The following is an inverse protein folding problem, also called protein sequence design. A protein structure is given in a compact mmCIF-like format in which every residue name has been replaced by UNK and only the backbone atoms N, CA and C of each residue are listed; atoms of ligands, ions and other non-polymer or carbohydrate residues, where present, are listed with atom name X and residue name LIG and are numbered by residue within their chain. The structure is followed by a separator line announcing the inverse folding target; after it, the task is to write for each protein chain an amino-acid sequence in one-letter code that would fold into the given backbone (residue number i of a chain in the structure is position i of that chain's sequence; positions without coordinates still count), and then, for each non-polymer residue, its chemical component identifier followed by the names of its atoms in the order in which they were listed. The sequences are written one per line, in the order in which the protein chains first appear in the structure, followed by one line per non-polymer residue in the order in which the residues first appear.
data_IF_047327154915
#
_entry.id   IF_047327154915
#
_cell.length_a   1.000
_cell.length_b   1.000
_cell.length_c   1.000
_cell.angle_alpha   90.00
_cell.angle_beta   90.00
_cell.angle_gamma   90.00
#
_symmetry.space_group_name_H-M   'P 1'
#
loop_
_entity.id
_entity.type
_entity.pdbx_description
1 polymer ?
#
# COMPACT_ATOMS: atom_id res chain seq x y z
N UNK A 1 -20.20 -19.80 12.19
CA UNK A 1 -19.47 -18.99 10.69
C UNK A 1 -18.48 -18.01 11.77
N UNK A 2 -17.33 -17.77 12.67
CA UNK A 2 -17.11 -16.50 12.92
C UNK A 2 -17.01 -15.15 11.72
N UNK A 3 -18.06 -14.55 11.59
CA UNK A 3 -18.45 -13.26 11.10
C UNK A 3 -17.83 -12.37 11.52
N UNK A 4 -16.70 -12.31 11.70
CA UNK A 4 -15.95 -11.03 12.47
C UNK A 4 -16.34 -9.56 10.96
N UNK A 5 -17.33 -9.10 11.79
CA UNK A 5 -16.83 -7.79 11.34
C UNK A 5 -16.08 -6.83 11.86
N UNK A 6 -14.76 -6.86 11.01
CA UNK A 6 -13.74 -5.71 11.29
C UNK A 6 -14.13 -5.15 10.77
N UNK A 7 -13.91 -4.08 11.50
CA UNK A 7 -14.56 -2.39 11.32
C UNK A 7 -13.28 -2.35 9.94
N UNK A 8 -14.40 -1.89 9.11
CA UNK A 8 -13.80 -1.56 7.64
C UNK A 8 -12.16 -1.09 8.15
N UNK A 9 -11.20 -1.47 7.26
CA UNK A 9 -9.45 -1.34 7.80
C UNK A 9 -9.69 0.33 6.99
N UNK A 10 -8.96 1.34 7.11
CA UNK A 10 -8.07 2.20 6.13
C UNK A 10 -8.33 2.26 4.52
N UNK A 11 -7.32 0.80 4.20
CA UNK A 11 -7.46 0.05 2.95
C UNK A 11 -8.81 -0.07 2.17
N UNK A 12 -9.76 -0.77 3.21
CA UNK A 12 -10.44 -1.50 2.67
C UNK A 12 -11.93 -0.31 1.97
N UNK A 13 -11.39 0.58 3.38
CA UNK A 13 -12.68 1.75 2.36
C UNK A 13 -12.27 2.76 1.69
N UNK A 14 -10.51 2.61 1.44
CA UNK A 14 -10.54 3.50 -0.09
C UNK A 14 -10.75 2.76 -0.91
N UNK A 15 -10.76 1.57 -0.85
CA UNK A 15 -10.51 0.50 -2.33
C UNK A 15 -12.04 0.74 -2.76
N UNK A 16 -12.99 0.70 -1.70
CA UNK A 16 -14.48 0.48 -1.87
C UNK A 16 -15.24 2.11 -2.76
N UNK A 17 -13.90 3.73 -2.03
CA UNK A 17 -14.78 4.11 -2.60
C UNK A 17 -13.93 4.65 -3.87
N UNK A 18 -12.74 4.01 -4.15
CA UNK A 18 -12.20 4.27 -5.41
C UNK A 18 -12.58 3.17 -6.71
N UNK A 19 -13.35 1.94 -6.17
CA UNK A 19 -13.99 1.17 -7.07
C UNK A 19 -14.90 1.53 -7.19
N UNK A 20 -15.68 2.69 -6.59
CA UNK A 20 -17.27 3.42 -6.44
C UNK A 20 -16.95 4.54 -7.69
N UNK A 21 -15.26 5.00 -7.55
CA UNK A 21 -15.75 6.56 -8.47
C UNK A 21 -15.24 5.73 -10.17
N UNK A 22 -15.08 4.72 -10.99
CA UNK A 22 -15.35 4.22 -11.80
C UNK A 22 -14.19 5.01 -13.11
N UNK A 23 -12.99 5.66 -12.20
CA UNK A 23 -12.23 6.38 -12.86
C UNK A 23 -11.14 5.34 -13.40
N UNK A 24 -10.77 5.24 -14.74
CA UNK A 24 -9.60 4.29 -15.03
C UNK A 24 -8.18 4.91 -14.63
N UNK A 25 -7.79 6.04 -13.92
CA UNK A 25 -6.64 6.93 -13.67
C UNK A 25 -6.46 6.33 -12.12
N UNK A 26 -7.89 5.83 -11.18
CA UNK A 26 -7.35 5.96 -10.01
C UNK A 26 -6.85 4.30 -9.47
N UNK A 27 -6.27 4.23 -8.92
CA UNK A 27 -5.07 3.10 -8.29
C UNK A 27 -6.20 2.73 -6.85
N UNK A 28 -6.99 1.46 -7.84
CA UNK A 28 -7.65 0.62 -6.72
C UNK A 28 -6.81 0.27 -5.91
N UNK A 29 -6.45 0.32 -3.94
CA UNK A 29 -5.26 -0.32 -3.21
C UNK A 29 -5.98 -1.41 -3.27
N UNK A 30 -4.63 -2.51 -3.22
CA UNK A 30 -4.97 -3.95 -2.23
C UNK A 30 -4.60 -4.10 -1.32
N UNK A 31 -5.24 -4.45 -0.43
CA UNK A 31 -5.29 -4.58 1.29
C UNK A 31 -4.74 -6.07 1.30
N UNK A 32 -4.15 -6.10 2.68
CA UNK A 32 -3.75 -7.79 2.95
C UNK A 32 -4.80 -8.12 3.97
N UNK A 33 -5.02 -9.73 4.51
CA UNK A 33 -6.25 -10.36 4.95
C UNK A 33 -6.31 -9.68 6.27
N UNK A 34 -4.88 -8.85 6.90
CA UNK A 34 -4.77 -7.96 8.29
C UNK A 34 -5.99 -6.82 8.01
N UNK A 35 -6.01 -6.24 6.66
CA UNK A 35 -6.65 -4.83 6.34
C UNK A 35 -5.18 -3.60 5.89
N UNK A 36 -4.31 -3.95 5.88
CA UNK A 36 -3.59 -2.94 5.80
C UNK A 36 -2.76 -2.82 4.38
N UNK A 37 -2.12 -2.22 3.55
CA UNK A 37 -2.02 -2.02 2.34
C UNK A 37 -0.96 -3.11 1.95
N UNK A 38 -1.14 -3.72 0.77
CA UNK A 38 -0.28 -4.67 0.12
C UNK A 38 1.06 -3.68 -0.17
N UNK A 39 2.21 -4.05 0.22
CA UNK A 39 3.37 -2.99 -0.06
C UNK A 39 4.14 -3.13 -1.56
N UNK A 40 3.38 -3.34 -2.72
CA UNK A 40 3.28 -3.54 -3.91
C UNK A 40 1.86 -3.13 -4.58
N UNK A 41 2.10 -1.94 -4.52
CA UNK A 41 0.34 -1.64 -5.18
C UNK A 41 0.37 -1.40 -6.67
N UNK A 42 -0.40 -2.04 -7.54
CA UNK A 42 -0.45 -1.70 -8.87
C UNK A 42 -1.72 -1.29 -9.45
N UNK A 43 -1.74 -0.25 -10.25
CA UNK A 43 -2.81 -0.25 -11.11
C UNK A 43 -2.63 -0.79 -12.68
N UNK A 44 -3.81 -1.68 -12.76
CA UNK A 44 -3.62 -2.45 -13.68
C UNK A 44 -3.65 -1.51 -15.34
N UNK A 45 -4.95 -0.91 -15.04
CA UNK A 45 -5.25 0.20 -16.32
C UNK A 45 -4.10 1.09 -16.33
N UNK A 46 -3.59 1.61 -15.99
CA UNK A 46 -2.39 2.67 -16.06
C UNK A 46 -1.02 1.85 -16.71
N UNK A 47 -1.20 0.67 -15.54
CA UNK A 47 -0.17 -0.04 -15.74
C UNK A 47 1.30 0.50 -14.57
N UNK A 48 1.06 1.49 -13.98
CA UNK A 48 2.26 1.75 -13.23
C UNK A 48 2.26 1.03 -11.58
N UNK A 49 2.92 0.83 -11.34
CA UNK A 49 3.55 0.43 -10.08
C UNK A 49 4.27 1.03 -9.04
N UNK A 50 3.95 0.93 -7.32
CA UNK A 50 4.58 1.62 -6.80
C UNK A 50 4.52 1.14 -5.15
N UNK A 51 5.72 1.49 -4.48
CA UNK A 51 5.32 0.58 -3.10
C UNK A 51 4.50 1.35 -1.93
N UNK A 52 4.04 0.65 -1.60
CA UNK A 52 3.74 1.14 -0.69
C UNK A 52 4.01 0.71 0.94
N UNK A 53 3.62 1.63 2.11
CA UNK A 53 3.44 1.25 3.72
C UNK A 53 2.53 0.45 3.91
N UNK A 54 2.08 -0.66 4.81
CA UNK A 54 1.50 -0.65 5.66
C UNK A 54 0.01 0.32 5.86
N UNK A 55 0.80 1.72 6.32
CA UNK A 55 -0.30 2.60 6.87
C UNK A 55 -0.79 3.52 5.60
N UNK A 56 -0.29 2.90 4.25
CA UNK A 56 -0.99 3.56 3.18
C UNK A 56 -0.11 4.25 2.06
N UNK A 57 1.01 4.92 2.72
CA UNK A 57 2.08 5.67 2.38
C UNK A 57 2.65 5.27 1.73
N UNK A 58 3.54 6.12 0.12
CA UNK A 58 4.05 5.75 -0.59
C UNK A 58 5.66 5.75 -0.45
N UNK A 59 5.89 4.78 -0.52
CA UNK A 59 7.97 4.72 -0.18
C UNK A 59 8.72 5.31 -1.64
N UNK A 60 8.04 5.06 -2.98
CA UNK A 60 8.41 5.19 -4.12
C UNK A 60 7.40 5.60 -4.79
N UNK A 61 8.06 7.08 -5.89
CA UNK A 61 6.93 7.34 -7.04
C UNK A 61 6.42 6.14 -7.77
N UNK A 62 5.61 6.30 -8.49
CA UNK A 62 5.17 5.27 -9.29
C UNK A 62 5.62 4.98 -10.48
N UNK A 63 6.22 3.57 -11.08
CA UNK A 63 6.47 3.34 -12.14
C UNK A 63 6.32 1.82 -12.76
N UNK A 64 6.87 2.23 -14.14
CA UNK A 64 5.89 1.22 -15.42
C UNK A 64 6.87 0.19 -14.53
N UNK A 65 8.11 0.40 -14.27
CA UNK A 65 9.05 -0.63 -14.72
C UNK A 65 9.26 -1.30 -12.79
N UNK A 66 8.36 -1.16 -11.89
CA UNK A 66 8.64 -1.59 -10.55
C UNK A 66 8.54 -3.14 -10.51
N UNK A 67 8.89 -3.99 -10.10
CA UNK A 67 9.09 -5.62 -10.27
C UNK A 67 8.97 -6.32 -8.97
N UNK A 68 9.48 -5.36 -7.83
CA UNK A 68 9.78 -5.50 -6.30
C UNK A 68 9.60 -4.53 -5.44
N UNK A 69 9.32 -5.16 -3.94
CA UNK A 69 9.14 -3.40 -3.48
C UNK A 69 9.92 -3.84 -1.93
N UNK A 70 10.24 -5.04 -1.92
CA UNK A 70 11.14 -6.27 -1.26
C UNK A 70 12.17 -4.65 -0.45
N UNK A 71 13.13 -4.70 -1.14
CA UNK A 71 14.99 -3.63 -1.24
C UNK A 71 13.93 -2.49 -0.84
N UNK A 72 13.02 -2.15 -1.29
CA UNK A 72 12.60 -0.65 -1.45
C UNK A 72 12.17 -0.57 0.14
N UNK A 73 11.52 -1.21 0.17
CA UNK A 73 10.49 -1.57 1.81
C UNK A 73 11.43 -1.45 2.63
N UNK A 74 12.90 -2.09 2.65
CA UNK A 74 13.66 -2.85 3.66
C UNK A 74 14.47 -1.56 3.94
N UNK A 75 15.12 -1.15 2.77
CA UNK A 75 15.25 0.79 2.80
C UNK A 75 14.66 1.36 3.90
N UNK A 76 13.51 1.25 3.19
CA UNK A 76 12.64 2.52 3.62
C UNK A 76 12.67 2.23 5.40
N UNK A 77 12.32 1.02 5.98
CA UNK A 77 12.37 0.58 7.26
C UNK A 77 13.67 1.26 8.40
N UNK A 78 14.85 0.52 7.34
CA UNK A 78 16.02 1.21 7.82
C UNK A 78 16.41 2.58 8.12
N UNK A 79 16.20 3.30 7.06
CA UNK A 79 15.57 4.53 7.22
C UNK A 79 14.98 5.08 8.17
N UNK A 80 13.41 4.81 8.64
CA UNK A 80 12.70 5.02 9.43
C UNK A 80 13.15 4.73 10.75
N UNK A 81 13.97 3.31 11.03
CA UNK A 81 14.97 3.30 12.18
C UNK A 81 15.71 3.72 12.93
N UNK A 82 16.56 4.40 11.45
CA UNK A 82 18.18 5.34 11.61
C UNK A 82 17.06 6.79 12.01
N UNK A 83 15.98 7.23 11.80
CA UNK A 83 15.52 8.63 11.97
C UNK A 83 14.43 8.25 13.37
N UNK A 84 14.05 7.58 13.69
CA UNK A 84 13.27 7.30 14.90
C UNK A 84 14.68 7.13 16.11
N UNK A 85 15.80 7.59 15.73
CA UNK A 85 16.92 7.50 16.69
C UNK A 85 16.48 6.98 18.32
N UNK A 86 16.92 5.36 18.00
CA UNK A 86 17.15 4.50 19.29
C UNK A 86 18.21 4.76 19.32
N UNK A 87 19.09 5.86 20.45
CA UNK A 87 20.24 6.30 20.96
C UNK A 87 20.27 5.51 22.26
N UNK A 88 21.00 4.14 22.20
CA UNK A 88 20.88 4.35 23.15
C UNK A 88 21.92 4.37 24.35
#
# INVERSE_FOLDING_TARGET
CLAGTFAKTACEETREREQKTNTTVNLIPTCTPEGDYEAHQCNEDTRYSMCSRPEGSHIVDPTLKLKTCAGKAQRDNDLRRAAQGIIG
#
